data_IF_734030027323
#
_entry.id   IF_734030027323
#
_cell.length_a   1.000
_cell.length_b   1.000
_cell.length_c   1.000
_cell.angle_alpha   90.00
_cell.angle_beta   90.00
_cell.angle_gamma   90.00
#
_symmetry.space_group_name_H-M   'P 1'
#
loop_
_entity.id
_entity.type
_entity.pdbx_description
1 polymer ?
#
# COMPACT_ATOMS: atom_id res chain seq x y z
N UNK A 1 7.51 27.88 8.76
CA UNK A 1 7.53 26.63 8.20
C UNK A 1 6.82 25.26 8.37
N UNK A 2 6.84 24.95 9.46
CA UNK A 2 5.69 23.87 10.07
C UNK A 2 4.43 24.08 10.17
N UNK A 3 3.72 25.58 10.81
CA UNK A 3 2.50 26.09 10.41
C UNK A 3 2.03 26.31 9.63
N UNK A 4 3.02 26.20 8.47
CA UNK A 4 2.02 26.38 7.11
C UNK A 4 1.93 25.15 6.62
N UNK A 5 3.04 24.14 6.49
CA UNK A 5 2.14 23.44 6.20
C UNK A 5 1.61 22.43 6.52
N UNK A 6 1.65 22.56 8.34
CA UNK A 6 0.19 22.26 8.27
C UNK A 6 -1.60 22.64 8.05
N UNK A 7 -1.35 24.41 7.73
CA UNK A 7 -2.14 24.71 7.49
C UNK A 7 -2.99 24.52 6.33
N UNK A 8 -1.84 24.18 5.17
CA UNK A 8 -2.11 24.22 3.56
C UNK A 8 -2.38 22.83 3.79
N UNK A 9 -2.30 21.56 4.36
CA UNK A 9 -2.64 20.04 4.80
C UNK A 9 -3.77 20.11 5.08
N UNK A 10 -4.18 20.79 6.33
CA UNK A 10 -5.58 20.77 6.79
C UNK A 10 -6.14 21.51 6.30
N UNK A 11 -6.43 22.56 4.94
CA UNK A 11 -6.96 22.94 3.97
C UNK A 11 -7.57 21.78 3.33
N UNK A 12 -6.71 21.35 2.43
CA UNK A 12 -6.66 20.32 1.74
C UNK A 12 -7.09 18.75 2.36
N UNK A 13 -7.16 18.41 3.06
CA UNK A 13 -8.12 17.74 4.00
C UNK A 13 -9.62 17.40 4.58
N UNK A 14 -9.66 18.81 4.78
CA UNK A 14 -11.01 19.82 5.04
C UNK A 14 -11.97 19.61 3.48
N UNK A 15 -11.22 20.08 2.35
CA UNK A 15 -11.67 19.78 1.12
C UNK A 15 -11.68 18.71 1.08
N UNK A 16 -11.41 17.61 0.73
CA UNK A 16 -11.35 16.40 0.79
C UNK A 16 -12.53 14.89 1.37
N UNK A 17 -12.66 15.75 2.70
CA UNK A 17 -13.86 15.40 3.52
C UNK A 17 -15.08 15.83 3.21
N UNK A 18 -15.05 16.69 2.82
CA UNK A 18 -16.05 17.67 2.43
C UNK A 18 -16.52 17.19 1.06
N UNK A 19 -15.97 16.58 0.22
CA UNK A 19 -16.05 15.57 -1.05
C UNK A 19 -16.29 14.36 -1.01
N UNK A 20 -17.30 14.03 -0.65
CA UNK A 20 -17.43 12.40 -0.34
C UNK A 20 -17.16 11.53 -1.99
N UNK A 21 -17.27 11.76 -3.13
CA UNK A 21 -17.34 11.66 -4.57
C UNK A 21 -15.46 11.46 -4.46
N UNK A 22 -15.11 12.22 -3.88
CA UNK A 22 -12.88 11.61 -3.88
C UNK A 22 -12.98 10.94 -2.86
N UNK A 23 -14.19 10.21 -1.87
CA UNK A 23 -13.39 9.19 -1.05
C UNK A 23 -14.25 7.75 -1.17
N UNK A 24 -15.19 7.74 -1.60
CA UNK A 24 -16.27 6.31 -2.15
C UNK A 24 -15.23 5.50 -2.91
N UNK A 25 -14.60 6.07 -4.42
CA UNK A 25 -13.78 5.09 -4.92
C UNK A 25 -12.68 4.22 -3.91
N UNK A 26 -11.81 4.72 -3.27
CA UNK A 26 -11.09 4.39 -2.61
C UNK A 26 -11.60 3.07 -1.25
N UNK A 27 -12.49 3.58 -0.85
CA UNK A 27 -13.74 2.21 -0.25
C UNK A 27 -14.02 1.57 -0.96
N UNK A 28 -14.55 1.60 -2.28
CA UNK A 28 -14.97 1.03 -2.96
C UNK A 28 -14.49 -0.22 -3.49
N UNK A 29 -13.01 0.34 -4.21
CA UNK A 29 -12.18 -0.28 -4.48
C UNK A 29 -11.61 -1.43 -3.15
N UNK A 30 -11.49 -0.75 -2.10
CA UNK A 30 -10.62 -1.57 -1.48
C UNK A 30 -12.01 -3.45 -1.04
N UNK A 31 -13.53 -2.79 -1.12
CA UNK A 31 -14.60 -3.79 -0.97
C UNK A 31 -13.96 -5.09 -1.91
N UNK A 32 -14.28 -3.66 -3.29
CA UNK A 32 -14.31 -4.79 -4.27
C UNK A 32 -12.80 -5.89 -4.44
N UNK A 33 -11.63 -5.37 -4.32
CA UNK A 33 -10.61 -6.26 -4.09
C UNK A 33 -10.57 -7.44 -3.36
N UNK A 34 -11.15 -7.20 -1.60
CA UNK A 34 -11.09 -8.11 -0.60
C UNK A 34 -12.41 -9.12 -1.17
N UNK A 35 -13.80 -8.29 -1.45
CA UNK A 35 -14.63 -9.49 -1.42
C UNK A 35 -14.26 -10.30 -2.97
N UNK A 36 -14.06 -9.54 -3.91
CA UNK A 36 -13.84 -10.39 -5.30
C UNK A 36 -12.92 -11.49 -5.32
N UNK A 37 -11.77 -11.22 -4.62
CA UNK A 37 -10.38 -11.97 -4.82
C UNK A 37 -10.58 -13.03 -3.20
N UNK A 38 -11.13 -12.84 -2.15
CA UNK A 38 -11.27 -13.39 -0.99
C UNK A 38 -12.22 -14.18 -1.09
N UNK A 39 -13.47 -13.95 -2.00
CA UNK A 39 -14.65 -15.44 -1.92
C UNK A 39 -14.29 -16.15 -3.08
N UNK A 40 -14.09 -15.68 -3.88
CA UNK A 40 -13.79 -16.01 -5.87
C UNK A 40 -12.32 -17.07 -5.89
N UNK A 41 -11.46 -16.74 -4.99
CA UNK A 41 -10.31 -17.75 -4.77
C UNK A 41 -10.06 -18.02 -3.46
N UNK A 42 -10.44 -19.06 -2.94
CA UNK A 42 -10.25 -20.39 -1.94
C UNK A 42 -8.96 -21.36 -2.22
N UNK A 43 -7.90 -21.33 -2.02
CA UNK A 43 -6.83 -22.15 -2.44
C UNK A 43 -7.23 -23.42 -1.83
N UNK A 44 -7.65 -23.52 -0.70
CA UNK A 44 -8.11 -24.61 0.13
C UNK A 44 -9.61 -25.20 -0.39
N UNK A 45 -10.12 -24.87 -1.05
CA UNK A 45 -11.77 -25.08 -1.38
C UNK A 45 -11.22 -25.82 -3.05
N UNK A 46 -9.83 -25.93 -3.81
CA UNK A 46 -9.43 -26.59 -4.35
C UNK A 46 -8.96 -27.80 -4.74
N UNK A 47 -8.88 -27.96 -2.88
CA UNK A 47 -8.58 -29.16 -2.68
C UNK A 47 -9.72 -30.03 -3.34
N UNK A 48 -9.49 -31.33 -4.02
CA UNK A 48 -10.49 -32.20 -4.24
C UNK A 48 -10.31 -33.41 -3.01
N UNK A 49 -11.82 -33.21 -2.94
CA UNK A 49 -12.44 -34.46 -1.66
C UNK A 49 -12.01 -35.75 -2.19
N UNK A 50 -12.38 -36.06 -3.54
CA UNK A 50 -11.81 -37.41 -3.94
C UNK A 50 -10.80 -37.33 -4.99
N UNK A 51 -10.23 -38.26 -5.46
CA UNK A 51 -9.50 -38.65 -6.74
C UNK A 51 -9.64 -40.26 -7.16
N UNK A 52 -9.97 -40.36 -8.34
CA UNK A 52 -10.51 -41.34 -9.15
C UNK A 52 -12.01 -41.64 -8.59
N UNK A 53 -12.67 -41.06 -8.03
CA UNK A 53 -14.30 -41.88 -7.26
C UNK A 53 -13.87 -42.04 -6.37
N UNK A 54 -12.71 -41.95 -5.40
CA UNK A 54 -12.15 -43.04 -4.00
C UNK A 54 -12.00 -41.40 -2.92
N UNK A 55 -12.53 -41.72 -1.60
CA UNK A 55 -12.56 -40.12 -1.09
C UNK A 55 -11.03 -39.70 -0.39
N UNK A 56 -10.63 -39.01 -0.27
CA UNK A 56 -9.30 -38.54 -0.12
C UNK A 56 -9.39 -39.26 1.56
N UNK A 57 -8.66 -39.97 2.17
CA UNK A 57 -8.04 -40.05 3.39
C UNK A 57 -8.23 -38.16 4.42
N UNK A 58 -8.90 -38.44 5.51
CA UNK A 58 -8.82 -37.46 6.14
C UNK A 58 -7.08 -36.86 6.54
N UNK A 59 -6.54 -37.65 6.48
CA UNK A 59 -4.96 -37.06 6.84
C UNK A 59 -4.33 -37.52 5.42
N UNK A 60 -4.54 -37.46 4.38
CA UNK A 60 -3.72 -36.95 3.38
C UNK A 60 -4.33 -35.41 3.24
N UNK A 61 -5.91 -34.89 3.47
CA UNK A 61 -6.61 -33.75 2.84
C UNK A 61 -6.00 -32.63 3.77
N UNK A 62 -5.43 -33.08 4.80
CA UNK A 62 -4.95 -32.38 6.07
C UNK A 62 -3.55 -31.82 5.82
N UNK A 63 -3.02 -33.00 5.23
CA UNK A 63 -1.14 -32.85 4.48
C UNK A 63 -1.38 -32.01 3.48
N UNK A 64 -2.69 -32.07 2.25
CA UNK A 64 -2.38 -30.91 1.13
C UNK A 64 -2.92 -29.67 1.52
N UNK A 65 -4.16 -29.33 2.69
CA UNK A 65 -4.39 -28.23 3.19
C UNK A 65 -3.27 -27.41 3.84
N UNK A 66 -2.41 -28.39 4.82
CA UNK A 66 -0.85 -27.55 5.40
C UNK A 66 0.02 -27.23 4.09
N UNK A 67 0.46 -27.92 3.11
CA UNK A 67 0.99 -28.03 2.14
C UNK A 67 0.49 -25.99 1.38
N UNK A 68 -1.13 -26.41 1.38
CA UNK A 68 -0.89 -25.21 0.31
C UNK A 68 -1.00 -23.61 1.43
N UNK A 69 -1.28 -23.95 2.71
CA UNK A 69 -1.33 -22.67 4.27
C UNK A 69 0.24 -22.37 3.78
N UNK A 70 0.72 -23.51 3.40
CA UNK A 70 2.47 -23.26 3.58
C UNK A 70 3.00 -22.04 2.53
N UNK A 71 2.53 -22.38 1.36
CA UNK A 71 2.61 -21.43 0.48
C UNK A 71 1.90 -20.43 0.33
N UNK A 72 1.05 -19.72 0.90
CA UNK A 72 0.31 -18.77 1.35
C UNK A 72 0.93 -18.50 2.87
N UNK A 73 2.02 -18.59 2.95
CA UNK A 73 2.94 -17.85 4.11
C UNK A 73 2.52 -18.35 5.58
N UNK A 74 1.37 -19.28 5.63
CA UNK A 74 0.72 -20.08 6.83
C UNK A 74 -0.45 -19.40 7.05
N UNK A 75 -0.95 -18.40 6.44
CA UNK A 75 -2.16 -18.35 6.50
C UNK A 75 -3.31 -18.80 6.58
N UNK A 76 -4.36 -18.46 7.60
CA UNK A 76 -5.02 -19.48 7.91
C UNK A 76 -6.63 -19.45 6.52
N UNK A 77 -6.70 -18.26 6.08
CA UNK A 77 -7.22 -17.86 5.07
C UNK A 77 -6.83 -17.36 3.86
N UNK A 78 -7.54 -17.40 2.77
CA UNK A 78 -7.04 -16.77 1.68
C UNK A 78 -7.24 -15.19 1.69
N UNK A 79 -8.10 -15.10 2.30
CA UNK A 79 -8.71 -13.73 2.38
C UNK A 79 -7.30 -13.24 3.81
N UNK A 80 -7.05 -13.51 4.68
CA UNK A 80 -6.33 -12.83 5.30
C UNK A 80 -4.78 -12.81 4.83
N UNK A 81 -4.26 -13.73 3.63
CA UNK A 81 -2.84 -13.29 2.82
C UNK A 81 -3.27 -12.27 2.10
N UNK A 82 -4.56 -12.16 1.05
CA UNK A 82 -4.77 -10.70 0.23
C UNK A 82 -4.71 -9.41 1.34
N UNK A 83 -4.83 -9.41 2.43
CA UNK A 83 -5.72 -8.17 3.00
C UNK A 83 -4.41 -7.74 3.16
N UNK A 84 -3.05 -7.57 3.88
CA UNK A 84 -1.41 -7.60 3.54
C UNK A 84 -1.45 -6.68 2.37
N UNK A 85 -1.66 -7.75 1.46
CA UNK A 85 -1.17 -6.96 -0.11
C UNK A 85 -2.07 -6.27 -0.75
N UNK A 86 -3.65 -6.25 -0.22
CA UNK A 86 -4.52 -5.39 -1.18
C UNK A 86 -4.54 -3.77 -0.22
N UNK A 87 -4.29 -3.80 0.94
CA UNK A 87 -4.15 -2.57 2.03
C UNK A 87 -2.78 -1.98 0.93
N UNK A 88 -1.58 -2.87 1.21
CA UNK A 88 -0.54 -1.84 0.42
C UNK A 88 -0.85 -1.03 -0.84
N UNK A 89 -1.62 -2.69 -1.98
CA UNK A 89 -1.52 -1.83 -3.41
C UNK A 89 -2.39 -0.80 -2.85
N UNK A 90 -3.69 -0.89 -2.84
CA UNK A 90 -5.25 0.44 -2.47
C UNK A 90 -4.26 1.47 -2.16
N UNK A 91 -3.04 1.67 -1.15
CA UNK A 91 -2.73 2.66 -0.32
C UNK A 91 -1.49 3.50 -1.44
N UNK A 92 -1.10 2.61 -2.23
CA UNK A 92 0.10 3.04 -3.12
C UNK A 92 -0.61 3.58 -4.33
N UNK A 93 -1.58 3.10 -4.69
CA UNK A 93 -2.47 3.66 -5.92
C UNK A 93 -3.32 4.87 -5.57
N UNK A 94 -3.70 4.94 -4.19
CA UNK A 94 -4.36 6.32 -4.04
C UNK A 94 -3.51 7.43 -3.72
N UNK A 95 -1.87 7.27 -3.25
CA UNK A 95 -1.23 8.45 -3.13
C UNK A 95 -0.65 8.48 -4.49
N UNK A 96 -0.16 7.71 -5.19
CA UNK A 96 -0.39 8.06 -6.87
C UNK A 96 -0.91 9.13 -6.98
N UNK A 97 -2.27 8.41 -7.53
CA UNK A 97 -3.58 9.77 -7.90
C UNK A 97 -3.69 10.86 -7.10
N UNK A 98 -3.43 10.94 -5.52
CA UNK A 98 -3.27 12.12 -4.60
C UNK A 98 -2.98 13.48 -5.73
N UNK A 99 -1.57 13.49 -6.44
CA UNK A 99 -1.29 14.48 -7.13
C UNK A 99 -2.09 15.10 -7.84
N UNK A 100 -2.99 14.20 -8.50
CA UNK A 100 -4.00 15.02 -9.38
C UNK A 100 -4.69 16.54 -9.04
N UNK A 101 -5.05 16.13 -7.79
CA UNK A 101 -5.54 17.35 -6.99
C UNK A 101 -4.29 18.75 -7.07
N UNK A 102 -3.11 18.46 -7.13
CA UNK A 102 -2.24 19.29 -7.17
C UNK A 102 -2.00 19.79 -8.65
N UNK A 103 -2.28 19.30 -9.70
CA UNK A 103 -2.08 19.33 -11.02
C UNK A 103 -3.41 20.48 -11.23
N UNK A 104 -4.41 20.00 -10.75
CA UNK A 104 -5.30 21.07 -10.85
C UNK A 104 -5.59 21.96 -10.22
N UNK A 105 -4.84 22.43 -8.64
CA UNK A 105 -4.87 23.51 -8.18
C UNK A 105 -4.00 24.54 -9.35
N UNK A 106 -2.81 23.90 -9.73
CA UNK A 106 -2.03 24.29 -10.61
C UNK A 106 -2.81 24.83 -12.02
N UNK A 107 -3.97 24.72 -12.58
CA UNK A 107 -4.67 24.87 -13.62
C UNK A 107 -5.54 25.95 -13.59
N UNK A 108 -6.12 26.26 -12.23
CA UNK A 108 -6.57 26.81 -11.54
C UNK A 108 -6.07 28.08 -10.86
N UNK A 109 -4.78 27.94 -11.22
CA UNK A 109 -4.10 29.79 -10.70
C UNK A 109 -3.49 29.42 -9.46
N UNK A 110 -3.94 28.88 -8.61
CA UNK A 110 -3.59 28.31 -7.26
C UNK A 110 -2.32 28.08 -6.46
N UNK A 111 -1.62 27.23 -7.52
CA UNK A 111 -0.37 27.05 -7.38
C UNK A 111 0.63 29.04 -7.64
N UNK A 112 -0.05 29.10 -8.34
CA UNK A 112 0.67 30.62 -8.62
C UNK A 112 0.78 31.47 -7.57
N UNK A 113 -0.62 31.60 -7.22
CA UNK A 113 -0.93 32.41 -5.57
C UNK A 113 -0.18 32.04 -4.57
N UNK A 114 0.20 30.86 -3.91
CA UNK A 114 0.98 30.47 -3.26
C UNK A 114 2.36 30.82 -3.28
N UNK A 115 2.93 30.39 -4.41
CA UNK A 115 4.38 30.53 -5.14
C UNK A 115 4.59 32.14 -5.05
N UNK A 116 3.59 33.19 -4.77
CA UNK A 116 3.95 34.47 -4.43
C UNK A 116 3.14 34.88 -3.11
N UNK A 117 2.99 34.42 -2.39
CA UNK A 117 2.41 34.28 -0.70
C UNK A 117 3.90 33.84 0.12
N UNK A 118 4.51 34.58 1.42
CA UNK A 118 5.39 34.35 2.01
C UNK A 118 5.59 33.23 2.80
N UNK A 119 5.64 31.68 1.72
CA UNK A 119 5.59 30.56 2.36
C UNK A 119 6.76 29.92 1.14
N UNK A 120 7.31 29.05 1.95
CA UNK A 120 8.73 28.56 1.60
C UNK A 120 8.16 27.02 0.69
N UNK A 121 8.73 26.58 -0.21
CA UNK A 121 8.53 26.03 -1.17
C UNK A 121 8.66 24.44 -0.94
N UNK A 122 9.74 24.81 -0.27
CA UNK A 122 9.21 23.16 0.91
C UNK A 122 8.00 23.09 1.96
N UNK A 123 7.78 23.98 2.28
CA UNK A 123 6.59 23.70 2.91
C UNK A 123 5.13 23.05 2.00
N UNK A 124 5.39 23.95 0.64
CA UNK A 124 4.66 23.79 -0.10
C UNK A 124 4.21 22.06 -0.46
N UNK A 125 5.66 21.90 -1.00
CA UNK A 125 6.09 20.43 -1.26
C UNK A 125 5.55 19.49 -0.15
N UNK A 126 5.79 19.67 1.57
CA UNK A 126 5.57 18.91 2.22
C UNK A 126 4.45 18.70 2.78
N UNK A 127 3.74 19.74 2.69
CA UNK A 127 1.85 19.39 2.54
C UNK A 127 1.44 18.85 1.49
N UNK A 128 1.42 19.06 0.45
CA UNK A 128 1.17 17.55 -1.00
C UNK A 128 1.28 16.97 -0.57
N UNK A 129 2.61 16.08 0.19
CA UNK A 129 3.23 14.69 0.29
C UNK A 129 2.23 14.36 1.86
N UNK A 130 2.04 15.17 2.87
CA UNK A 130 1.46 14.71 3.64
C UNK A 130 -0.42 14.70 3.74
N UNK A 131 -0.86 15.75 2.86
CA UNK A 131 -1.94 15.54 2.95
C UNK A 131 -2.16 14.38 2.32
N UNK A 132 -1.46 13.94 1.03
CA UNK A 132 -1.95 12.44 0.64
C UNK A 132 -1.45 11.19 1.08
N UNK A 133 -0.65 11.41 2.07
CA UNK A 133 -0.41 10.29 2.75
C UNK A 133 -1.66 10.33 3.75
N UNK A 134 -2.00 11.51 4.59
CA UNK A 134 -3.22 11.05 5.43
C UNK A 134 -4.22 10.44 4.94
N UNK A 135 -4.67 10.97 3.37
CA UNK A 135 -5.46 10.34 2.61
C UNK A 135 -5.82 8.62 2.51
N UNK A 136 -4.09 8.59 2.08
CA UNK A 136 -3.96 7.28 1.83
C UNK A 136 -4.12 5.88 3.03
N UNK A 137 -3.34 6.60 4.08
CA UNK A 137 -3.45 6.00 5.32
C UNK A 137 -5.15 5.79 6.28
N UNK A 138 -5.66 6.61 5.82
CA UNK A 138 -7.19 6.66 6.20
C UNK A 138 -7.69 5.69 5.36
N UNK A 139 -7.54 4.88 3.69
CA UNK A 139 -8.14 4.43 3.11
C UNK A 139 -7.23 2.69 3.29
N UNK A 140 -5.96 2.98 4.09
CA UNK A 140 -5.57 1.77 4.65
C UNK A 140 -6.20 1.46 6.15
N UNK A 141 -6.63 2.00 6.74
CA UNK A 141 -7.60 1.88 8.15
C UNK A 141 -8.95 1.32 7.70
N UNK A 142 -9.61 1.82 6.69
CA UNK A 142 -10.86 1.47 6.02
C UNK A 142 -10.83 -0.17 5.44
N UNK A 143 -9.73 -0.01 4.84
CA UNK A 143 -9.70 -1.61 4.14
C UNK A 143 -9.37 -2.56 5.28
N UNK A 144 -8.49 -2.47 6.17
CA UNK A 144 -8.14 -3.57 7.27
C UNK A 144 -9.94 -3.69 8.05
N UNK A 145 -10.28 -2.37 8.19
CA UNK A 145 -11.54 -2.61 8.83
C UNK A 145 -12.70 -3.46 8.27
N UNK A 146 -12.32 -3.22 6.58
CA UNK A 146 -13.37 -4.60 5.72
C UNK A 146 -12.75 -5.72 5.60
N UNK A 147 -11.40 -5.94 5.47
CA UNK A 147 -10.89 -7.24 5.96
C UNK A 147 -11.29 -7.88 7.12
N UNK A 148 -11.38 -7.39 8.19
CA UNK A 148 -11.77 -7.63 9.52
C UNK A 148 -13.88 -8.49 9.30
N UNK A 149 -14.29 -7.82 8.31
CA UNK A 149 -15.97 -7.78 8.68
C UNK A 149 -16.73 -8.48 7.68
N UNK A 150 -16.03 -9.06 6.56
CA UNK A 150 -16.05 -9.94 5.59
C UNK A 150 -16.05 -10.97 6.18
N UNK A 151 -17.40 -11.95 5.49
CA UNK A 151 -17.57 -13.29 5.64
C UNK A 151 -16.26 -14.63 5.58
N UNK A 152 -15.64 -15.15 6.86
CA UNK A 152 -14.26 -15.58 6.75
C UNK A 152 -12.75 -15.07 6.72
N UNK A 153 -13.76 -13.59 7.13
CA UNK A 153 -12.40 -11.97 7.20
C UNK A 153 -11.21 -12.13 7.86
N UNK A 154 -10.20 -11.56 8.00
CA UNK A 154 -8.83 -11.94 8.52
C UNK A 154 -8.75 -12.36 9.77
N UNK A 155 -7.99 -13.16 9.80
CA UNK A 155 -7.74 -14.19 10.90
C UNK A 155 -6.87 -13.72 11.35
N UNK A 156 -5.98 -13.79 12.77
CA UNK A 156 -4.91 -13.54 13.24
C UNK A 156 -4.47 -14.56 14.22
N UNK A 157 -2.38 -14.40 13.83
CA UNK A 157 -2.07 -15.49 14.95
C UNK A 157 -2.53 -15.51 16.20
N UNK A 158 -2.06 -16.47 16.70
CA UNK A 158 -1.87 -16.83 18.94
C UNK A 158 -0.74 -15.38 18.68
N UNK A 159 -1.52 -14.53 19.84
CA UNK A 159 -0.89 -13.76 20.52
C UNK A 159 -0.58 -12.05 19.55
N UNK A 160 -1.25 -12.25 18.68
CA UNK A 160 -1.57 -10.68 17.56
C UNK A 160 -2.38 -9.81 18.68
N UNK A 161 -1.47 -8.61 18.45
CA UNK A 161 -1.76 -7.47 19.47
C UNK A 161 -1.59 -6.10 18.79
N UNK A 162 -1.97 -5.00 19.68
CA UNK A 162 -1.64 -3.31 19.65
C UNK A 162 -0.25 -3.41 18.30
N UNK A 163 1.00 -3.70 19.30
CA UNK A 163 1.90 -3.82 19.00
C UNK A 163 2.08 -4.27 17.40
N UNK A 164 1.77 -5.64 16.93
CA UNK A 164 1.27 -5.98 15.33
C UNK A 164 0.72 -5.24 14.71
N UNK A 165 -0.41 -4.52 15.05
CA UNK A 165 -1.56 -3.35 14.65
C UNK A 165 -0.11 -2.23 14.41
N UNK A 166 0.12 -1.61 15.05
CA UNK A 166 1.24 -0.76 14.72
C UNK A 166 2.43 -0.86 14.05
N UNK A 167 3.50 -2.26 14.26
CA UNK A 167 4.04 -2.85 12.80
C UNK A 167 3.64 -2.57 11.47
N UNK A 168 2.53 -3.26 11.06
CA UNK A 168 1.14 -3.52 10.11
C UNK A 168 1.24 -1.94 9.26
N UNK A 169 1.03 -0.98 10.11
CA UNK A 169 0.74 0.24 9.69
C UNK A 169 2.03 1.28 9.66
N UNK A 170 3.32 0.81 10.19
CA UNK A 170 4.39 1.24 10.11
C UNK A 170 4.82 0.91 8.92
N UNK A 171 4.98 -0.33 8.58
CA UNK A 171 5.43 -1.18 7.29
C UNK A 171 4.81 0.02 6.03
N UNK A 172 3.72 -0.31 5.83
CA UNK A 172 2.42 0.58 5.18
C UNK A 172 3.29 1.78 5.23
N UNK A 173 3.41 2.65 6.03
CA UNK A 173 3.35 4.05 6.34
C UNK A 173 4.35 4.62 5.40
N UNK A 174 5.49 3.57 5.43
CA UNK A 174 6.98 3.65 5.08
C UNK A 174 7.41 3.53 3.63
N UNK A 175 6.44 2.88 3.13
CA UNK A 175 6.60 2.44 1.45
C UNK A 175 5.49 3.68 1.18
N UNK A 176 4.46 4.14 1.34
CA UNK A 176 3.34 4.84 1.26
C UNK A 176 3.82 6.50 0.98
N UNK A 177 5.01 6.84 1.91
CA UNK A 177 5.43 8.20 2.69
C UNK A 177 6.34 8.12 1.52
N UNK A 178 7.40 7.09 0.91
CA UNK A 178 8.15 6.96 -0.09
C UNK A 178 7.99 7.14 -1.01
N UNK A 179 7.28 6.01 -1.82
CA UNK A 179 6.45 6.84 -3.04
C UNK A 179 5.80 7.99 -2.94
N UNK A 180 4.47 8.33 -2.34
CA UNK A 180 4.06 9.65 -2.32
C UNK A 180 4.90 11.03 -2.08
N UNK A 181 5.98 11.32 -1.68
CA UNK A 181 7.18 11.93 -2.09
C UNK A 181 7.47 12.11 -3.47
N UNK A 182 7.53 10.60 -3.66
CA UNK A 182 7.82 10.57 -5.43
C UNK A 182 6.70 11.14 -6.29
N UNK A 183 5.32 10.59 -5.78
CA UNK A 183 4.63 10.99 -7.02
C UNK A 183 3.56 12.44 -6.56
N UNK A 184 4.26 12.96 -5.60
CA UNK A 184 3.87 14.33 -5.31
C UNK A 184 5.49 15.19 -6.21
N UNK A 185 5.86 14.79 -6.53
CA UNK A 185 7.44 15.65 -6.75
C UNK A 185 6.95 15.30 -8.65
N UNK A 186 6.19 13.98 -9.25
CA UNK A 186 6.16 14.02 -10.43
C UNK A 186 4.92 15.05 -10.55
N UNK A 187 4.15 14.90 -9.45
CA UNK A 187 2.55 15.93 -9.69
C UNK A 187 2.96 16.80 -10.09
N UNK A 188 4.10 17.70 -9.55
CA UNK A 188 4.87 19.32 -9.43
C UNK A 188 5.47 19.18 -10.45
N UNK A 189 6.24 18.64 -11.28
CA UNK A 189 6.49 18.41 -12.37
C UNK A 189 5.95 18.46 -14.12
N UNK A 190 4.74 18.39 -13.75
CA UNK A 190 3.35 18.14 -14.89
C UNK A 190 1.92 19.21 -14.93
N UNK A 191 2.24 19.22 -16.19
CA UNK A 191 1.13 20.44 -16.20
C UNK A 191 -0.32 19.94 -16.17
N UNK A 192 -0.60 19.15 -17.15
CA UNK A 192 -1.33 17.96 -17.37
C UNK A 192 -2.44 17.09 -16.81
N UNK A 193 -3.24 16.71 -16.68
CA UNK A 193 -3.98 15.69 -16.12
C UNK A 193 -3.37 14.76 -16.22
N UNK A 194 -3.58 14.18 -17.66
CA UNK A 194 -3.58 13.00 -18.28
C UNK A 194 -2.23 12.25 -18.87
N UNK A 195 -1.15 13.76 -18.52
CA UNK A 195 0.35 13.24 -18.95
C UNK A 195 0.92 12.41 -16.75
N UNK A 196 0.09 13.59 -16.23
CA UNK A 196 0.30 12.52 -15.02
C UNK A 196 -0.46 11.11 -14.59
N UNK A 197 -1.59 10.89 -14.88
CA UNK A 197 -2.01 9.75 -15.27
C UNK A 197 -1.43 8.94 -15.95
N UNK A 198 -0.92 9.31 -17.16
CA UNK A 198 -0.20 8.22 -17.62
C UNK A 198 1.49 7.98 -16.90
N UNK A 199 1.83 8.74 -16.95
CA UNK A 199 3.20 8.34 -15.91
C UNK A 199 3.01 7.93 -14.55
N UNK A 200 1.94 8.01 -13.76
CA UNK A 200 1.58 7.10 -12.79
C UNK A 200 1.37 5.79 -12.87
N UNK A 201 0.09 5.62 -13.72
CA UNK A 201 0.35 3.65 -14.48
C UNK A 201 1.72 3.62 -14.77
N UNK A 202 2.42 3.92 -15.75
CA UNK A 202 3.57 3.49 -16.06
C UNK A 202 4.75 3.08 -15.02
N UNK A 203 4.53 3.95 -13.97
CA UNK A 203 5.60 3.76 -13.17
C UNK A 203 4.97 2.76 -11.47
N UNK A 204 3.46 3.26 -11.53
CA UNK A 204 2.68 2.53 -9.92
C UNK A 204 2.26 0.57 -10.54
N UNK A 205 2.15 0.61 -11.55
CA UNK A 205 1.24 -0.97 -11.94
C UNK A 205 2.23 -1.87 -12.14
N UNK A 206 3.34 -1.55 -12.47
CA UNK A 206 4.83 -2.64 -12.62
C UNK A 206 5.28 -2.77 -11.30
N UNK A 207 5.38 -1.86 -10.54
CA UNK A 207 5.92 -2.48 -8.84
C UNK A 207 4.64 -2.56 -7.72
N UNK A 208 3.40 -2.88 -8.53
CA UNK A 208 2.61 -3.11 -7.62
C UNK A 208 2.18 -4.48 -7.94
N UNK A 209 1.95 -4.79 -9.50
CA UNK A 209 1.97 -6.68 -9.93
C UNK A 209 3.32 -7.14 -9.53
N UNK A 210 4.37 -6.56 -9.93
CA UNK A 210 5.32 -7.09 -9.59
C UNK A 210 6.10 -7.34 -8.04
N UNK A 211 5.40 -6.99 -7.27
CA UNK A 211 4.96 -7.35 -5.54
C UNK A 211 4.64 -8.83 -4.93
N UNK A 212 4.63 -8.64 -4.02
CA UNK A 212 4.07 -10.24 -3.16
C UNK A 212 2.51 -9.79 -2.93
N UNK A 213 2.18 -8.97 -3.31
CA UNK A 213 0.80 -8.34 -2.99
C UNK A 213 -0.78 -9.31 -2.98
N UNK A 214 -0.15 -9.48 -4.35
CA UNK A 214 -1.70 -10.97 -4.68
C UNK A 214 -1.27 -12.24 -4.86
N UNK A 215 0.43 -12.30 -4.98
CA UNK A 215 0.69 -13.85 -5.03
C UNK A 215 1.93 -13.88 -4.34
N UNK A 216 1.87 -15.47 -4.09
CA UNK A 216 3.41 -15.41 -3.10
C UNK A 216 4.28 -15.70 -4.18
N UNK A 217 5.64 -15.18 -3.49
CA UNK A 217 6.50 -14.94 -4.09
C UNK A 217 7.49 -16.56 -4.69
N UNK A 218 6.60 -17.46 -4.25
CA UNK A 218 7.22 -19.22 -4.37
C UNK A 218 6.80 -19.13 -5.72
N UNK A 219 5.56 -18.58 -6.56
CA UNK A 219 4.61 -19.16 -7.43
C UNK A 219 5.62 -18.46 -8.37
N UNK A 220 6.05 -17.60 -8.89
CA UNK A 220 6.95 -16.47 -9.84
C UNK A 220 8.03 -16.73 -10.44
N UNK A 221 8.17 -17.22 -11.49
CA UNK A 221 9.57 -17.74 -12.53
C UNK A 221 10.84 -16.59 -11.78
N UNK A 222 11.92 -16.94 -12.03
CA UNK A 222 13.08 -16.88 -11.16
C UNK A 222 13.78 -16.06 -11.57
N UNK A 223 13.30 -14.60 -12.92
CA UNK A 223 13.59 -13.92 -13.27
C UNK A 223 12.88 -13.05 -12.38
N UNK A 224 11.65 -13.15 -12.82
CA UNK A 224 10.49 -12.05 -11.74
C UNK A 224 11.00 -12.34 -10.10
N UNK A 225 10.83 -13.53 -9.68
CA UNK A 225 11.54 -13.42 -8.49
C UNK A 225 12.41 -12.45 -7.24
N UNK A 226 13.47 -11.82 -8.42
CA UNK A 226 15.05 -11.54 -8.02
C UNK A 226 13.96 -9.90 -7.86
N UNK A 227 13.62 -9.75 -9.08
CA UNK A 227 12.76 -7.96 -9.03
C UNK A 227 12.13 -8.40 -7.62
N UNK A 228 11.23 -8.89 -7.85
CA UNK A 228 9.82 -8.53 -6.62
C UNK A 228 10.38 -8.92 -5.78
N UNK A 229 11.37 -9.52 -5.33
CA UNK A 229 12.56 -9.91 -3.89
C UNK A 229 13.48 -8.51 -3.07
N UNK A 230 13.10 -7.96 -4.50
CA UNK A 230 13.79 -6.03 -3.85
C UNK A 230 12.77 -5.27 -3.81
N UNK A 231 11.73 -5.39 -4.81
CA UNK A 231 10.26 -4.32 -4.44
C UNK A 231 10.27 -3.92 -3.35
N UNK A 232 9.82 -2.96 -2.68
CA UNK A 232 9.87 -2.30 -1.23
C UNK A 232 8.05 -2.66 -1.33
N UNK A 233 7.27 -2.56 -1.99
CA UNK A 233 5.84 -3.13 -2.29
C UNK A 233 6.23 -4.62 -1.87
N UNK A 234 7.20 -5.38 -1.79
CA UNK A 234 6.85 -7.12 -1.49
C UNK A 234 7.53 -6.71 -0.02
N UNK A 235 8.46 -6.11 0.51
CA UNK A 235 8.86 -5.45 1.68
C UNK A 235 7.73 -5.59 2.49
N UNK A 236 6.91 -4.55 2.24
CA UNK A 236 6.23 -3.64 3.15
C UNK A 236 4.93 -5.36 3.23
N UNK A 237 4.40 -5.83 1.88
CA UNK A 237 3.18 -6.95 2.19
C UNK A 237 4.19 -7.93 3.52
N UNK A 238 5.34 -8.45 2.75
CA UNK A 238 5.65 -9.19 4.08
C UNK A 238 5.81 -9.43 5.68
N UNK A 239 6.06 -7.85 5.63
CA UNK A 239 6.33 -7.33 6.80
C UNK A 239 5.33 -7.57 7.16
N UNK A 240 4.26 -6.92 6.81
CA UNK A 240 2.66 -6.89 7.11
C UNK A 240 1.97 -7.97 7.30
N UNK A 241 2.21 -8.97 6.63
CA UNK A 241 2.05 -10.53 6.30
C UNK A 241 2.38 -11.36 7.41
N UNK A 242 3.32 -11.31 7.90
CA UNK A 242 4.39 -11.93 8.96
C UNK A 242 3.78 -11.87 10.67
N UNK A 243 3.61 -10.26 10.58
CA UNK A 243 2.76 -9.44 11.82
C UNK A 243 1.29 -10.58 11.70
N UNK A 244 0.53 -10.36 10.35
CA UNK A 244 -1.00 -10.69 11.14
C UNK A 244 -1.10 -12.59 11.18
N UNK A 245 -0.15 -13.27 10.52
CA UNK A 245 -0.36 -14.35 10.53
C UNK A 245 0.58 -15.07 11.50
N UNK A 246 1.47 -14.65 12.08
CA UNK A 246 2.26 -15.27 12.92
C UNK A 246 2.01 -14.59 14.82
N UNK A 247 0.91 -13.67 14.84
CA UNK A 247 1.37 -13.13 16.24
C UNK A 247 2.32 -12.83 16.98
N UNK A 248 2.73 -13.80 17.62
CA UNK A 248 4.19 -14.04 18.46
C UNK A 248 5.05 -14.78 16.99
N UNK A 249 6.11 -13.65 16.95
CA UNK A 249 7.43 -13.80 16.16
C UNK A 249 8.40 -14.84 16.98
N UNK A 250 8.87 -15.46 16.08
CA UNK A 250 10.22 -16.26 16.17
C UNK A 250 11.16 -15.13 16.06
N UNK A 251 12.77 -15.83 16.76
CA UNK A 251 13.47 -14.44 15.98
C UNK A 251 14.01 -14.55 14.84
N UNK A 252 13.82 -15.26 14.35
CA UNK A 252 14.16 -15.42 12.95
C UNK A 252 13.26 -14.60 12.17
N UNK A 253 12.25 -14.94 12.33
CA UNK A 253 11.07 -13.80 11.70
C UNK A 253 11.56 -12.07 12.32
N UNK A 254 11.27 -12.15 13.55
CA UNK A 254 11.81 -11.03 14.22
C UNK A 254 12.91 -10.12 13.29
N UNK A 255 14.06 -11.04 13.09
CA UNK A 255 14.78 -10.41 12.36
C UNK A 255 14.66 -10.27 10.76
N UNK A 256 13.80 -10.85 10.41
CA UNK A 256 13.50 -10.66 8.95
C UNK A 256 12.79 -9.09 9.32
N UNK A 257 11.80 -9.17 10.07
CA UNK A 257 10.82 -7.61 9.98
C UNK A 257 11.70 -6.90 10.48
N UNK A 258 12.71 -6.75 11.31
CA UNK A 258 13.32 -5.75 11.36
C UNK A 258 14.42 -5.29 10.00
N UNK A 259 15.33 -6.19 9.32
CA UNK A 259 15.83 -6.30 8.25
C UNK A 259 14.72 -5.39 7.15
N UNK A 260 13.86 -5.79 7.04
CA UNK A 260 12.82 -5.38 6.17
C UNK A 260 12.01 -3.36 6.75
N UNK A 261 11.87 -3.57 8.03
CA UNK A 261 11.60 -2.31 8.37
C UNK A 261 12.84 -1.19 7.62
N UNK A 262 13.99 -1.65 8.47
CA UNK A 262 15.37 -0.83 7.98
C UNK A 262 15.53 -0.93 6.99
N UNK A 263 15.53 -1.86 5.80
CA UNK A 263 14.94 -1.24 4.07
C UNK A 263 13.88 -0.09 4.16
N UNK A 264 13.16 -0.39 4.49
CA UNK A 264 11.56 0.70 3.94
C UNK A 264 12.08 1.95 4.50
N UNK A 265 12.84 2.16 5.64
CA UNK A 265 13.15 3.02 5.86
C UNK A 265 14.30 4.00 5.48
N UNK A 266 15.40 3.44 4.50
CA UNK A 266 15.89 3.73 3.76
C UNK A 266 15.15 4.02 2.76
N UNK A 267 14.83 3.42 1.83
CA UNK A 267 13.87 3.52 0.84
C UNK A 267 13.00 4.84 0.83
N UNK A 268 12.37 4.35 2.15
CA UNK A 268 11.48 5.93 2.34
C UNK A 268 12.49 7.42 2.13
N UNK A 269 13.26 7.33 2.94
CA UNK A 269 14.35 8.51 3.32
C UNK A 269 14.79 8.81 1.52
N UNK A 270 15.57 8.08 0.62
CA UNK A 270 15.70 8.12 -0.39
C UNK A 270 14.95 8.62 -1.43
N UNK A 271 13.62 8.31 -1.00
CA UNK A 271 12.49 8.42 -2.18
C UNK A 271 12.07 9.84 -1.67
N UNK A 272 12.00 10.31 -0.35
CA UNK A 272 11.57 11.84 -0.09
C UNK A 272 12.97 12.57 -0.34
N UNK A 273 13.98 12.39 -0.25
CA UNK A 273 15.12 13.00 -0.99
C UNK A 273 15.03 13.60 -2.37
N UNK A 274 14.88 12.49 -3.30
CA UNK A 274 14.76 12.45 -5.03
C UNK A 274 13.67 13.27 -5.07
N UNK A 275 12.26 13.17 -4.47
CA UNK A 275 11.02 13.96 -4.61
C UNK A 275 11.15 15.18 -4.34
N UNK A 276 11.94 15.82 -3.12
CA UNK A 276 11.84 16.99 -2.71
C UNK A 276 13.30 18.00 -3.44
N UNK A 277 14.31 16.98 -3.83
CA UNK A 277 14.92 17.49 -5.36
C UNK A 277 14.41 18.10 -6.43
N UNK A 278 13.69 16.95 -6.94
CA UNK A 278 12.81 16.87 -8.31
C UNK A 278 11.92 18.27 -8.25
N UNK A 279 10.61 18.66 -7.28
CA UNK A 279 9.79 19.43 -6.45
C UNK A 279 10.60 20.84 -6.24
N UNK A 280 11.67 20.80 -5.96
CA UNK A 280 12.46 21.65 -5.79
C UNK A 280 12.81 22.52 -6.97
N UNK A 281 13.12 22.10 -7.83
CA UNK A 281 13.50 22.55 -9.34
C UNK A 281 12.26 22.72 -9.82
N UNK A 282 11.13 22.28 -10.10
CA UNK A 282 9.73 22.38 -11.04
C UNK A 282 9.15 23.31 -10.25
N UNK A 283 9.75 23.50 -8.54
CA UNK A 283 8.68 25.06 -8.28
C UNK A 283 9.67 26.37 -8.39
N UNK A 284 10.95 25.80 -9.13
CA UNK A 284 11.95 27.25 -9.21
C UNK A 284 11.77 27.67 -10.75
N UNK A 285 11.27 26.80 -11.98
CA UNK A 285 11.10 26.93 -13.10
C UNK A 285 9.76 28.08 -13.10
N UNK A 286 8.58 28.01 -12.31
CA UNK A 286 7.73 28.89 -12.02
C UNK A 286 7.79 30.27 -11.88
#
# INVERSE_FOLDING_TARGET
>A
MFNDTLALTARSLRKWIRNPAAILPGIFMAIFWLALFGSSFNPVNLVPTQIGGTPLSPTLTLQIKSAISSVFGGAANYITFLTAGIITLIVIINMAYGGIDIVIDRQLGYLNSLLTAPISRTSIFMSGALQNFVKAMFIAVVTFIVGLVLPNGLQFGAGFGALNVLGVFAAISLVTFGFGCLFTAVAFSVKVVDSLIAIINFLAFPLVFVSSAMFPLGTFPSWLKGVAEVNPVTKAVETARLLIVNGKLTSSQLSTVAWNMLYLVVFAVVLAALGYLIARRALKAE
#
